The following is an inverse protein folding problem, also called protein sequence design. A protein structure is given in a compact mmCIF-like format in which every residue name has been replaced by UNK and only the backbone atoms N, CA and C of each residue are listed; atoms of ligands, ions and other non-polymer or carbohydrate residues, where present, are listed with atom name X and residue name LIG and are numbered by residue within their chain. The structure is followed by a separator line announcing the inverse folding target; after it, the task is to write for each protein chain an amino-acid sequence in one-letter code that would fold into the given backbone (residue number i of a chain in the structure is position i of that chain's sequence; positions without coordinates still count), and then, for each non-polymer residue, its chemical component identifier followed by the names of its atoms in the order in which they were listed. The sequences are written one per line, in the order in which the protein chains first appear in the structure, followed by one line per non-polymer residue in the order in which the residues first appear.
data_IF_480119704795
#
_entry.id   IF_480119704795
#
_cell.length_a   1.000
_cell.length_b   1.000
_cell.length_c   1.000
_cell.angle_alpha   90.00
_cell.angle_beta   90.00
_cell.angle_gamma   90.00
#
_symmetry.space_group_name_H-M   'P 1'
#
loop_
_entity.id
_entity.type
_entity.pdbx_description
1 polymer ?
#
# COMPACT_ATOMS: atom_id res chain seq x y z
N UNK A 1 -21.89 2.94 24.30
CA UNK A 1 -21.21 3.26 23.05
C UNK A 1 -22.02 3.10 21.77
N UNK A 2 -22.10 3.70 20.98
CA UNK A 2 -22.84 4.13 19.71
C UNK A 2 -22.81 2.57 18.69
N UNK A 3 -24.16 2.13 18.48
CA UNK A 3 -24.26 0.86 17.83
C UNK A 3 -23.02 1.05 16.84
N UNK A 4 -23.05 1.98 15.80
CA UNK A 4 -21.87 2.07 14.72
C UNK A 4 -19.90 1.91 15.46
N UNK A 5 -19.88 2.53 16.67
CA UNK A 5 -19.01 1.97 17.48
C UNK A 5 -18.45 0.39 17.59
N UNK A 6 -19.52 -0.11 18.04
CA UNK A 6 -19.59 -1.20 18.25
C UNK A 6 -19.10 -2.46 17.04
N UNK A 7 -20.00 -2.31 16.19
CA UNK A 7 -20.24 -2.59 14.69
C UNK A 7 -18.32 -2.32 13.89
N UNK A 8 -18.44 -1.52 13.83
CA UNK A 8 -16.92 -0.84 13.71
C UNK A 8 -15.57 -1.99 14.62
N UNK A 9 -15.58 -1.92 15.37
CA UNK A 9 -14.22 -2.84 16.90
C UNK A 9 -14.97 -4.11 16.06
N UNK A 10 -15.86 -4.61 16.29
CA UNK A 10 -16.27 -6.36 15.67
C UNK A 10 -15.48 -6.19 14.17
N UNK A 11 -15.46 -5.23 13.27
CA UNK A 11 -15.13 -5.45 12.21
C UNK A 11 -13.52 -5.41 11.93
N UNK A 12 -13.10 -4.32 12.93
CA UNK A 12 -11.37 -4.58 12.99
C UNK A 12 -11.24 -5.48 13.58
N UNK A 13 -11.42 -6.38 14.24
CA UNK A 13 -11.31 -8.40 14.82
C UNK A 13 -10.56 -9.16 13.82
N UNK A 14 -11.47 -8.28 12.34
CA UNK A 14 -11.10 -9.49 11.11
C UNK A 14 -10.32 -8.64 10.16
N UNK A 15 -8.87 -7.45 10.89
CA UNK A 15 -8.07 -7.13 10.32
C UNK A 15 -7.16 -7.59 10.32
N UNK A 16 -6.30 -8.13 9.41
CA UNK A 16 -4.77 -8.46 9.80
C UNK A 16 -3.92 -7.49 9.09
N UNK A 17 -2.74 -7.01 10.14
CA UNK A 17 -1.57 -5.93 8.79
C UNK A 17 -0.71 -7.09 8.79
N UNK A 18 -0.18 -7.11 7.62
CA UNK A 18 0.89 -8.03 7.64
C UNK A 18 2.51 -7.34 6.93
N UNK A 19 3.40 -7.02 7.43
CA UNK A 19 3.94 -6.77 6.38
C UNK A 19 5.25 -7.65 5.34
N UNK A 20 5.09 -7.29 4.25
CA UNK A 20 5.66 -7.60 2.89
C UNK A 20 7.29 -7.39 3.07
N UNK A 21 7.82 -8.77 3.35
CA UNK A 21 9.22 -9.11 3.20
C UNK A 21 10.20 -9.75 2.14
N UNK A 22 9.18 -10.90 1.55
CA UNK A 22 9.44 -11.71 0.42
C UNK A 22 9.26 -10.48 -0.93
N UNK A 23 9.96 -11.08 -2.32
CA UNK A 23 9.77 -10.17 -3.42
C UNK A 23 8.38 -11.04 -4.02
N UNK A 24 8.12 -12.10 -3.71
CA UNK A 24 7.06 -12.91 -4.61
C UNK A 24 5.52 -12.10 -3.64
N UNK A 25 5.52 -11.69 -2.62
CA UNK A 25 4.43 -10.89 -1.95
C UNK A 25 4.68 -9.95 -2.58
N UNK A 26 4.93 -8.66 -3.28
CA UNK A 26 5.42 -7.96 -3.69
C UNK A 26 4.60 -7.65 -5.55
N UNK A 27 4.32 -8.98 -6.11
CA UNK A 27 3.53 -9.22 -7.29
C UNK A 27 1.71 -8.87 -6.81
N UNK A 28 1.61 -9.55 -5.44
CA UNK A 28 -0.13 -9.49 -5.43
C UNK A 28 -0.79 -8.08 -4.99
N UNK A 29 0.47 -7.08 -4.53
CA UNK A 29 0.80 -5.45 -3.80
C UNK A 29 0.61 -4.12 -5.36
N UNK A 30 1.07 -5.13 -6.24
CA UNK A 30 1.61 -4.74 -7.61
C UNK A 30 0.11 -4.81 -7.95
N UNK A 31 -0.33 -5.80 -8.17
CA UNK A 31 -1.54 -6.19 -9.08
C UNK A 31 -2.78 -5.44 -8.40
N UNK A 32 -2.83 -5.54 -7.23
CA UNK A 32 -3.97 -4.90 -5.98
C UNK A 32 -3.80 -3.03 -6.37
N UNK A 33 -2.06 -2.95 -6.60
CA UNK A 33 -2.36 -1.34 -6.54
C UNK A 33 -2.86 -0.72 -8.44
N UNK A 34 -2.60 -1.89 -9.70
CA UNK A 34 -2.72 -1.33 -10.51
C UNK A 34 -4.14 -1.31 -10.83
N UNK A 35 -5.29 -2.17 -10.35
CA UNK A 35 -6.39 -2.47 -9.90
C UNK A 35 -7.13 -1.03 -9.53
N UNK A 36 -6.73 -0.83 -8.45
CA UNK A 36 -7.23 0.86 -7.26
C UNK A 36 -6.47 1.83 -8.71
N UNK A 37 -5.35 2.10 -9.26
CA UNK A 37 -5.51 3.28 -9.91
C UNK A 37 -6.18 3.15 -11.60
N UNK A 38 -6.43 1.82 -11.98
CA UNK A 38 -7.50 2.04 -13.26
C UNK A 38 -8.70 2.21 -12.71
N UNK A 39 -9.51 1.72 -11.81
CA UNK A 39 -10.53 2.23 -11.40
C UNK A 39 -11.39 3.23 -10.74
N UNK A 40 -9.78 4.79 -10.45
CA UNK A 40 -10.31 5.59 -10.01
C UNK A 40 -9.59 6.64 -11.42
N UNK A 41 -9.49 6.27 -12.49
CA UNK A 41 -9.04 6.68 -13.40
C UNK A 41 -7.49 8.09 -13.05
N UNK A 42 -7.16 7.60 -12.37
CA UNK A 42 -5.91 8.47 -11.22
C UNK A 42 -4.68 8.44 -12.21
N UNK A 43 -4.83 7.44 -13.39
CA UNK A 43 -3.05 7.47 -13.91
C UNK A 43 -3.44 7.48 -15.15
N UNK A 44 -2.56 7.93 -16.43
CA UNK A 44 -2.70 7.18 -17.93
C UNK A 44 -1.43 6.37 -17.63
N UNK A 45 -2.42 5.22 -19.09
CA UNK A 45 -2.03 4.15 -19.22
C UNK A 45 -0.09 3.64 -18.96
N UNK A 46 0.06 4.84 -20.05
CA UNK A 46 1.74 4.87 -20.29
C UNK A 46 2.53 5.76 -19.15
N UNK A 47 2.01 6.05 -17.57
CA UNK A 47 2.39 6.23 -16.98
C UNK A 47 2.69 4.77 -15.82
N UNK A 48 2.63 3.62 -15.97
CA UNK A 48 2.37 2.70 -14.97
C UNK A 48 3.90 2.15 -15.83
N UNK A 49 5.07 2.54 -15.03
CA UNK A 49 6.27 1.53 -14.79
C UNK A 49 5.74 0.72 -13.64
N UNK A 50 6.45 -0.69 -13.98
CA UNK A 50 6.28 -1.44 -12.84
C UNK A 50 5.75 -0.89 -11.33
N UNK A 51 4.66 -0.89 -11.58
CA UNK A 51 3.69 -0.95 -9.96
C UNK A 51 4.62 -1.07 -8.96
N UNK A 52 5.14 -2.56 -8.73
CA UNK A 52 6.40 -2.43 -7.96
C UNK A 52 7.61 -2.29 -8.71
N UNK A 53 8.51 -1.05 -7.90
CA UNK A 53 9.72 -0.15 -8.21
C UNK A 53 10.70 -0.52 -7.15
N UNK A 54 11.76 -0.44 -7.85
CA UNK A 54 12.72 -0.48 -6.75
C UNK A 54 12.55 0.47 -5.42
N UNK A 55 12.06 1.27 -4.74
CA UNK A 55 11.71 2.08 -3.76
C UNK A 55 10.66 1.03 -3.02
N UNK A 56 9.87 0.21 -3.42
CA UNK A 56 9.46 -0.47 -2.91
C UNK A 56 10.07 -1.85 -2.39
N UNK A 57 11.82 -1.60 -2.99
CA UNK A 57 12.68 -2.77 -2.39
C UNK A 57 13.66 -2.04 -1.22
N UNK A 58 13.58 -0.64 -1.38
CA UNK A 58 14.43 0.25 0.00
C UNK A 58 14.33 -0.28 1.41
N UNK A 59 15.67 -0.43 1.89
CA UNK A 59 15.58 -1.00 3.26
C UNK A 59 14.75 -0.03 4.28
N UNK A 60 14.62 1.36 3.59
CA UNK A 60 13.70 2.10 4.28
C UNK A 60 12.09 2.13 3.74
N UNK A 61 12.17 1.77 2.77
CA UNK A 61 10.52 1.39 2.55
C UNK A 61 10.06 0.31 3.06
N UNK A 62 8.50 0.05 4.04
CA UNK A 62 8.31 -0.27 4.93
C UNK A 62 6.69 -0.51 4.03
N UNK A 63 6.14 -1.88 3.19
CA UNK A 63 5.18 -2.10 2.59
C UNK A 63 4.35 -3.28 3.31
N UNK A 64 3.25 -2.83 4.12
CA UNK A 64 2.54 -3.79 4.26
C UNK A 64 1.26 -4.08 3.68
N UNK A 65 0.36 -5.30 3.57
CA UNK A 65 -0.40 -5.30 3.06
C UNK A 65 -1.73 -5.43 4.40
N UNK A 66 -2.66 -5.16 3.96
CA UNK A 66 -4.13 -4.94 4.89
C UNK A 66 -5.01 -6.12 4.20
N UNK A 67 -5.26 -7.25 5.20
CA UNK A 67 -5.95 -8.06 4.95
C UNK A 67 -7.45 -8.22 6.04
N UNK A 68 -8.75 -8.52 5.39
CA UNK A 68 -9.95 -8.82 5.95
C UNK A 68 -10.30 -10.15 5.47
N UNK A 69 -10.42 -10.90 6.63
CA UNK A 69 -10.67 -12.72 6.26
C UNK A 69 -9.53 -13.38 5.66
N UNK A 70 -8.09 -12.92 5.86
CA UNK A 70 -7.10 -13.43 4.88
C UNK A 70 -7.13 -13.15 3.51
N UNK A 71 -8.09 -12.22 3.20
CA UNK A 71 -7.96 -11.36 1.84
C UNK A 71 -7.24 -10.21 2.08
N UNK A 72 -6.57 -9.87 0.97
CA UNK A 72 -5.30 -8.47 0.71
C UNK A 72 -6.75 -7.94 0.01
N UNK A 73 -7.04 -6.70 0.98
CA UNK A 73 -8.04 -5.77 0.26
C UNK A 73 -7.29 -4.16 0.56
N UNK A 74 -6.28 -4.40 1.12
CA UNK A 74 -5.51 -2.57 1.19
C UNK A 74 -4.19 -2.80 1.21
N UNK A 75 -3.01 -1.67 1.08
CA UNK A 75 -1.70 -1.87 1.01
C UNK A 75 -1.40 -0.43 1.67
N UNK A 76 -0.66 -0.42 2.59
CA UNK A 76 -0.01 0.88 2.76
C UNK A 76 1.82 0.72 2.86
N UNK A 77 2.61 2.15 2.28
CA UNK A 77 3.64 2.02 2.35
C UNK A 77 4.44 3.35 3.15
N UNK A 78 5.44 3.13 3.90
CA UNK A 78 5.88 3.64 4.78
C UNK A 78 7.41 4.06 4.24
N UNK A 79 7.48 5.36 3.83
CA UNK A 79 9.13 5.73 3.83
C UNK A 79 10.06 6.60 5.44
N UNK A 80 10.58 5.45 5.63
CA UNK A 80 11.74 6.58 6.45
C UNK A 80 12.77 7.04 6.26
N UNK A 81 12.25 8.30 6.18
CA UNK A 81 13.25 9.44 5.65
C UNK A 81 14.57 9.82 6.52
N UNK A 82 15.69 9.66 6.32
CA UNK A 82 16.75 9.88 7.30
C UNK A 82 17.74 10.95 6.61
N UNK A 83 18.42 11.83 7.30
CA UNK A 83 19.61 12.89 6.53
C UNK A 83 19.98 12.43 5.58
N UNK A 84 20.72 10.66 5.72
CA UNK A 84 21.49 9.85 5.23
C UNK A 84 20.94 9.20 4.22
N UNK A 85 19.82 8.85 4.13
CA UNK A 85 18.65 8.54 3.62
C UNK A 85 17.58 9.52 3.18
N UNK A 86 17.93 9.92 2.04
CA UNK A 86 16.98 10.39 1.30
C UNK A 86 16.09 10.04 0.15
N UNK A 87 15.99 9.14 0.27
CA UNK A 87 15.18 8.36 -1.17
C UNK A 87 14.12 8.06 -0.65
N UNK A 88 12.94 8.63 -1.25
CA UNK A 88 11.63 8.60 -0.83
C UNK A 88 10.59 8.65 -2.14
N UNK A 89 9.21 8.33 -1.63
CA UNK A 89 8.51 8.38 -3.32
C UNK A 89 7.99 9.71 -3.88
N UNK A 90 8.32 11.01 -2.74
CA UNK A 90 8.12 12.05 -2.65
C UNK A 90 8.77 12.99 -4.27
N UNK A 91 10.08 12.17 -3.94
CA UNK A 91 11.16 12.61 -5.01
C UNK A 91 10.91 11.85 -6.37
N UNK A 92 10.47 11.18 -6.61
CA UNK A 92 9.73 10.59 -7.80
C UNK A 92 8.40 10.78 -8.68
N UNK A 93 7.13 10.99 -7.54
CA UNK A 93 5.67 10.83 -8.02
C UNK A 93 5.37 12.15 -7.02
N UNK A 94 5.06 13.42 -7.36
CA UNK A 94 3.93 13.97 -6.94
C UNK A 94 2.56 13.20 -7.19
N UNK A 95 2.14 12.77 -6.76
CA UNK A 95 0.70 12.32 -6.38
C UNK A 95 0.10 10.75 -5.82
N UNK A 96 1.01 10.11 -4.99
CA UNK A 96 0.68 8.69 -4.34
C UNK A 96 0.52 8.93 -2.96
N UNK A 97 -0.20 9.61 -2.22
CA UNK A 97 -0.41 9.23 -0.21
C UNK A 97 -1.54 8.46 -0.47
N UNK A 98 -1.10 7.28 0.15
CA UNK A 98 -1.92 6.44 0.67
C UNK A 98 -3.42 6.33 0.06
N UNK A 99 -3.33 5.42 -0.70
CA UNK A 99 -4.70 4.31 -1.29
C UNK A 99 -5.06 3.61 -0.41
N UNK A 100 -5.80 4.12 0.39
CA UNK A 100 -7.03 3.49 1.10
C UNK A 100 -7.95 2.64 0.34
N UNK A 101 -7.73 1.86 0.35
CA UNK A 101 -9.43 0.69 0.39
C UNK A 101 -9.46 0.22 1.53
#
# INVERSE_FOLDING_TARGET
MSNFARQLLQFLDRVEYRRIVHAEDLEEIGRLRYRSYRTRNVMHEAEVPSIVDDIDRDSHAFVYGVHVDGQLVSTLRVHHITPDHRRGTSYALSRIFLILF
#
